data_IF_860674491686
#
_entry.id   IF_860674491686
#
_cell.length_a   1.000
_cell.length_b   1.000
_cell.length_c   1.000
_cell.angle_alpha   90.00
_cell.angle_beta   90.00
_cell.angle_gamma   90.00
#
_symmetry.space_group_name_H-M   'P 1'
#
loop_
_entity.id
_entity.type
_entity.pdbx_description
1 polymer ?
#
# COMPACT_ATOMS: atom_id res chain seq x y z
N UNK A 1 20.15 8.39 -16.03
CA UNK A 1 18.86 8.06 -15.76
C UNK A 1 19.47 6.81 -14.33
N UNK A 2 18.99 6.82 -13.33
CA UNK A 2 19.41 5.55 -12.40
C UNK A 2 18.19 4.11 -13.13
N UNK A 3 19.57 3.97 -13.03
CA UNK A 3 19.03 2.43 -13.96
C UNK A 3 17.98 1.30 -12.55
N UNK A 4 16.73 1.28 -13.34
CA UNK A 4 15.63 0.18 -13.01
C UNK A 4 16.40 -0.89 -12.11
N UNK A 5 15.45 -0.90 -10.37
CA UNK A 5 15.86 -2.48 -10.34
C UNK A 5 14.89 -3.37 -10.50
N UNK A 6 14.97 -4.41 -11.05
CA UNK A 6 13.96 -5.64 -11.67
C UNK A 6 12.96 -5.92 -10.03
N UNK A 7 14.01 -6.20 -9.40
CA UNK A 7 13.77 -6.79 -7.63
C UNK A 7 12.44 -5.85 -7.31
N UNK A 8 13.08 -4.31 -6.90
CA UNK A 8 12.42 -3.65 -6.30
C UNK A 8 10.79 -2.85 -7.16
N UNK A 9 10.89 -3.31 -8.67
CA UNK A 9 9.89 -3.06 -9.64
C UNK A 9 8.52 -4.35 -9.85
N UNK A 10 9.22 -5.51 -9.02
CA UNK A 10 8.53 -6.57 -8.72
C UNK A 10 7.74 -6.33 -7.76
N UNK A 11 8.32 -5.79 -6.54
CA UNK A 11 7.92 -5.45 -5.27
C UNK A 11 6.66 -5.25 -5.50
N UNK A 12 6.99 -3.65 -6.14
CA UNK A 12 5.71 -3.02 -6.38
C UNK A 12 4.31 -3.20 -7.09
N UNK A 13 4.80 -4.16 -8.27
CA UNK A 13 3.98 -4.91 -8.71
C UNK A 13 2.59 -6.20 -7.95
N UNK A 14 3.80 -6.70 -7.16
CA UNK A 14 3.37 -7.41 -6.49
C UNK A 14 2.23 -7.10 -5.42
N UNK A 15 3.16 -5.68 -4.35
CA UNK A 15 2.05 -4.72 -3.89
C UNK A 15 0.64 -4.70 -4.20
N UNK A 16 0.90 -4.04 -5.67
CA UNK A 16 -0.57 -3.58 -5.91
C UNK A 16 -1.40 -4.49 -6.21
N UNK A 17 -0.83 -5.98 -6.78
CA UNK A 17 -1.67 -6.92 -6.92
C UNK A 17 -2.47 -7.42 -5.84
N UNK A 18 -1.77 -7.40 -4.24
CA UNK A 18 -2.06 -7.85 -2.91
C UNK A 18 -3.32 -6.48 -2.43
N UNK A 19 -3.35 -5.09 -3.06
CA UNK A 19 -4.22 -4.27 -3.02
C UNK A 19 -5.23 -4.33 -3.35
N UNK A 20 -5.42 -5.09 -4.53
CA UNK A 20 -6.42 -5.39 -5.77
C UNK A 20 -7.22 -6.50 -4.91
N UNK A 21 -6.17 -7.83 -4.51
CA UNK A 21 -6.94 -8.52 -3.58
C UNK A 21 -7.72 -8.33 -2.70
N UNK A 22 -6.83 -7.31 -1.39
CA UNK A 22 -7.16 -6.49 -0.49
C UNK A 22 -8.81 -6.23 -0.78
N UNK A 23 -9.18 -5.09 -1.79
CA UNK A 23 -10.11 -4.69 -2.23
C UNK A 23 -11.28 -5.44 -2.43
N UNK A 24 -10.92 -6.28 -3.10
CA UNK A 24 -11.82 -7.55 -4.09
C UNK A 24 -12.58 -7.90 -2.58
N UNK A 25 -11.56 -8.17 -1.66
CA UNK A 25 -12.34 -9.23 -0.39
C UNK A 25 -12.66 -8.75 0.50
N UNK A 26 -12.54 -6.99 1.22
CA UNK A 26 -12.78 -5.99 1.72
C UNK A 26 -14.34 -5.24 0.83
N UNK A 27 -14.36 -4.51 -0.39
CA UNK A 27 -15.38 -4.00 -1.22
C UNK A 27 -16.21 -5.01 -1.40
N UNK A 28 -15.79 -6.79 -2.30
CA UNK A 28 -17.06 -7.31 -2.09
C UNK A 28 -17.77 -8.17 -1.37
N UNK A 29 -17.06 -7.58 -0.02
CA UNK A 29 -17.89 -8.27 0.79
C UNK A 29 -17.84 -9.78 0.89
N UNK A 30 -16.71 -10.39 0.83
CA UNK A 30 -16.50 -11.81 0.55
C UNK A 30 -16.50 -12.98 1.95
N UNK A 31 -16.27 -11.85 2.98
CA UNK A 31 -16.08 -12.95 4.33
C UNK A 31 -17.95 -12.98 5.10
N UNK A 32 -18.64 -11.91 4.54
CA UNK A 32 -20.11 -11.89 4.65
C UNK A 32 -20.65 -12.63 4.12
N UNK A 33 -20.57 -13.16 2.76
CA UNK A 33 -21.21 -13.63 1.65
C UNK A 33 -20.66 -15.26 1.80
N UNK A 34 -19.53 -15.25 2.08
CA UNK A 34 -18.91 -16.67 2.44
C UNK A 34 -19.65 -18.00 3.18
N UNK A 35 -20.56 -18.64 2.51
CA UNK A 35 -21.34 -19.79 3.10
C UNK A 35 -20.63 -20.99 4.15
N UNK A 36 -19.45 -20.72 3.79
CA UNK A 36 -18.49 -22.11 4.20
C UNK A 36 -17.17 -21.57 5.04
N UNK A 37 -17.29 -21.93 6.02
CA UNK A 37 -16.78 -21.29 7.14
C UNK A 37 -14.98 -21.69 7.36
N UNK A 38 -14.78 -22.98 6.70
CA UNK A 38 -13.28 -23.09 6.05
C UNK A 38 -12.78 -22.25 5.32
N UNK A 39 -13.89 -21.69 4.18
CA UNK A 39 -13.34 -21.03 3.36
C UNK A 39 -12.99 -19.80 3.64
N UNK A 40 -13.96 -19.13 4.48
CA UNK A 40 -13.82 -18.08 5.23
C UNK A 40 -12.74 -18.04 5.93
N UNK A 41 -12.16 -18.80 7.02
CA UNK A 41 -10.60 -19.02 7.39
C UNK A 41 -9.30 -18.97 6.76
N UNK A 42 -10.15 -19.55 5.32
CA UNK A 42 -8.52 -19.49 4.05
C UNK A 42 -8.39 -17.95 3.70
N UNK A 43 -9.81 -17.02 3.57
CA UNK A 43 -9.72 -16.18 3.06
C UNK A 43 -9.10 -15.19 4.19
N UNK A 44 -10.00 -14.95 5.45
CA UNK A 44 -9.06 -14.22 6.37
C UNK A 44 -7.28 -14.61 6.10
N UNK A 45 -6.73 -15.80 6.32
CA UNK A 45 -5.53 -15.96 6.37
C UNK A 45 -4.82 -15.06 5.28
N UNK A 46 -5.37 -15.19 4.04
CA UNK A 46 -5.14 -14.61 2.48
C UNK A 46 -4.67 -13.33 2.96
N UNK A 47 -5.79 -12.57 3.91
CA UNK A 47 -5.61 -11.06 4.01
C UNK A 47 -5.08 -10.86 5.32
N UNK A 48 -4.31 -11.86 5.80
CA UNK A 48 -3.31 -11.60 7.04
C UNK A 48 -1.71 -11.82 6.56
N UNK A 49 -1.87 -12.35 4.84
CA UNK A 49 -0.64 -12.26 4.11
C UNK A 49 -0.56 -11.38 3.50
N UNK A 50 -1.60 -10.63 3.08
CA UNK A 50 -1.52 -9.59 2.03
C UNK A 50 -1.46 -8.36 2.41
N UNK A 51 -1.42 -8.40 3.67
CA UNK A 51 -1.83 -7.10 4.31
C UNK A 51 -0.37 -6.03 4.25
N UNK A 52 0.76 -6.43 4.15
CA UNK A 52 1.89 -5.53 3.99
C UNK A 52 2.06 -4.60 3.12
N UNK A 53 0.82 -4.57 1.95
CA UNK A 53 1.28 -4.09 0.55
C UNK A 53 1.54 -2.61 0.95
N UNK A 54 0.63 -1.93 1.49
CA UNK A 54 0.70 -0.59 1.49
C UNK A 54 2.34 -0.15 2.70
N UNK A 55 2.43 -1.03 3.37
CA UNK A 55 3.88 -0.60 4.26
C UNK A 55 5.15 -0.84 3.43
N UNK A 56 4.58 -1.38 2.23
CA UNK A 56 5.77 -1.97 1.07
C UNK A 56 6.34 -1.00 0.27
N UNK A 57 5.16 -0.06 0.03
CA UNK A 57 5.12 1.16 -0.58
C UNK A 57 5.91 2.15 -0.03
N UNK A 58 5.53 2.51 1.24
CA UNK A 58 6.05 3.36 2.50
C UNK A 58 7.59 3.02 2.42
N UNK A 59 7.81 1.61 2.15
CA UNK A 59 9.24 0.97 2.44
C UNK A 59 9.83 1.53 1.45
N UNK A 60 9.61 1.33 -0.03
CA UNK A 60 10.04 1.91 -1.50
C UNK A 60 10.28 3.18 -1.37
N UNK A 61 9.82 3.98 -0.61
CA UNK A 61 9.80 5.70 -1.02
C UNK A 61 11.17 5.77 0.17
N UNK A 62 10.81 5.34 1.33
CA UNK A 62 11.97 5.52 2.36
C UNK A 62 13.20 5.30 1.46
N UNK A 63 13.37 4.15 1.19
CA UNK A 63 14.76 3.38 0.20
C UNK A 63 15.29 4.37 -0.59
N UNK A 64 14.70 4.79 -1.48
CA UNK A 64 15.00 4.89 -2.74
C UNK A 64 14.71 6.58 -2.42
N UNK A 65 13.86 7.17 -1.41
CA UNK A 65 13.96 9.08 -1.93
C UNK A 65 14.87 9.77 -1.16
N UNK A 66 15.28 8.86 -0.17
CA UNK A 66 16.43 9.09 0.61
C UNK A 66 17.70 9.34 0.11
N UNK A 67 17.88 9.24 -0.79
CA UNK A 67 18.82 9.27 -1.80
C UNK A 67 18.68 10.41 -3.40
N UNK A 68 17.63 10.89 -2.75
CA UNK A 68 16.85 12.02 -4.24
C UNK A 68 16.32 13.12 -3.45
N UNK A 69 16.72 14.11 -3.57
CA UNK A 69 16.26 15.77 -3.49
C UNK A 69 14.42 16.12 -3.81
N UNK A 70 13.99 16.82 -3.15
CA UNK A 70 12.32 16.57 -3.54
C UNK A 70 12.03 17.40 -4.79
N UNK A 71 11.34 17.11 -5.69
CA UNK A 71 11.27 18.17 -7.52
C UNK A 71 9.43 18.25 -7.13
N UNK A 72 9.55 19.90 -7.52
CA UNK A 72 8.14 20.16 -7.46
C UNK A 72 7.32 19.48 -8.43
N UNK A 73 7.95 19.38 -9.55
CA UNK A 73 7.63 19.13 -10.94
C UNK A 73 7.26 17.41 -10.87
N UNK A 74 7.69 16.85 -10.31
CA UNK A 74 6.55 15.32 -9.96
C UNK A 74 5.86 15.41 -8.75
N UNK A 75 5.70 16.12 -7.76
CA UNK A 75 4.57 16.46 -6.81
C UNK A 75 3.30 17.48 -7.58
N UNK A 76 3.57 17.83 -8.95
CA UNK A 76 3.10 18.42 -9.69
C UNK A 76 2.45 17.49 -10.93
N UNK A 77 3.06 16.68 -10.95
CA UNK A 77 2.82 15.34 -12.24
C UNK A 77 1.71 14.54 -11.79
N UNK A 78 1.96 14.40 -10.09
CA UNK A 78 1.21 13.26 -9.42
C UNK A 78 0.04 13.66 -8.97
N UNK A 79 -0.28 15.24 -9.10
CA UNK A 79 -1.30 15.86 -8.89
C UNK A 79 -2.50 15.87 -9.80
N UNK A 80 -1.75 16.63 -10.91
CA UNK A 80 -2.50 16.25 -12.25
C UNK A 80 -2.78 14.88 -13.03
N UNK A 81 -2.20 14.17 -12.33
CA UNK A 81 -2.59 12.42 -12.83
C UNK A 81 -3.95 11.78 -12.02
N UNK A 82 -4.11 12.51 -10.58
CA UNK A 82 -5.20 12.32 -9.76
C UNK A 82 -6.39 12.35 -10.36
N UNK A 83 -6.00 14.27 -10.53
CA UNK A 83 -7.29 15.14 -11.14
C UNK A 83 -7.70 14.20 -12.51
N UNK A 84 -6.78 14.00 -12.81
CA UNK A 84 -7.22 13.51 -15.05
C UNK A 84 -8.03 12.64 -14.78
N UNK A 85 -7.63 10.63 -13.29
CA UNK A 85 -8.58 10.03 -13.42
C UNK A 85 -9.65 10.14 -12.64
N UNK A 86 -10.14 11.58 -11.60
CA UNK A 86 -11.07 11.46 -10.78
C UNK A 86 -12.44 12.34 -12.17
N UNK A 87 -12.05 13.13 -12.83
CA UNK A 87 -12.31 13.80 -14.37
C UNK A 87 -12.88 12.70 -15.24
N UNK A 88 -11.70 11.44 -15.50
CA UNK A 88 -12.22 10.98 -16.84
C UNK A 88 -13.28 9.95 -15.98
N UNK A 89 -13.06 9.35 -14.85
CA UNK A 89 -13.90 8.01 -14.83
C UNK A 89 -15.44 8.91 -13.78
N UNK A 90 -15.22 9.98 -13.86
CA UNK A 90 -16.90 10.64 -13.20
C UNK A 90 -17.44 11.14 -14.61
N UNK A 91 -17.25 11.39 -15.59
CA UNK A 91 -17.08 11.83 -17.06
C UNK A 91 -18.07 10.77 -17.95
N UNK A 92 -17.34 9.65 -17.43
CA UNK A 92 -17.65 7.88 -17.95
C UNK A 92 -18.76 7.80 -17.12
N UNK A 93 -18.96 8.01 -15.92
CA UNK A 93 -19.97 7.58 -14.79
C UNK A 93 -21.59 8.27 -15.34
N UNK A 94 -21.05 9.47 -15.16
CA UNK A 94 -22.37 10.27 -15.94
C UNK A 94 -22.97 9.68 -16.97
N UNK A 95 -22.05 9.03 -18.36
CA UNK A 95 -22.82 8.47 -19.34
C UNK A 95 -22.98 7.03 -19.33
N UNK A 96 -22.91 6.40 -17.91
CA UNK A 96 -23.28 5.17 -17.83
C UNK A 96 -24.07 5.22 -16.86
N UNK A 97 -24.48 6.35 -16.73
CA UNK A 97 -25.84 6.50 -15.61
C UNK A 97 -25.61 6.14 -13.98
N UNK A 98 -24.29 5.93 -13.67
CA UNK A 98 -23.87 5.46 -12.40
C UNK A 98 -24.25 6.08 -11.32
N UNK A 99 -24.07 7.69 -11.75
CA UNK A 99 -24.20 9.27 -11.31
C UNK A 99 -25.35 9.24 -11.75
N UNK A 100 -26.46 9.73 -10.49
CA UNK A 100 -28.16 10.10 -10.90
C UNK A 100 -28.13 11.71 -10.60
N UNK A 101 -27.34 12.23 -9.86
CA UNK A 101 -27.41 13.76 -10.09
C UNK A 101 -26.23 14.35 -11.18
N UNK A 102 -26.64 15.47 -12.00
CA UNK A 102 -25.55 16.00 -12.34
C UNK A 102 -25.15 17.36 -11.48
N UNK A 103 -24.22 17.37 -10.72
CA UNK A 103 -24.29 18.81 -10.06
C UNK A 103 -22.87 19.48 -10.40
N UNK A 104 -22.86 20.80 -10.89
CA UNK A 104 -21.52 21.78 -11.15
C UNK A 104 -20.51 21.51 -10.40
N UNK A 105 -21.60 21.72 -8.61
CA UNK A 105 -20.25 21.67 -7.69
C UNK A 105 -18.87 20.14 -7.90
N UNK A 106 -19.93 18.67 -7.72
CA UNK A 106 -19.32 17.92 -7.95
C UNK A 106 -18.11 17.65 -8.98
N UNK A 107 -18.16 18.56 -10.38
CA UNK A 107 -17.56 18.29 -11.52
C UNK A 107 -16.63 19.12 -10.49
N UNK A 108 -16.61 20.22 -9.90
CA UNK A 108 -16.00 21.54 -10.06
C UNK A 108 -14.74 20.98 -8.80
N UNK A 109 -15.10 19.99 -7.87
CA UNK A 109 -14.54 18.95 -6.57
C UNK A 109 -13.78 18.03 -7.53
N UNK A 110 -14.05 17.27 -8.81
CA UNK A 110 -12.92 17.14 -9.97
C UNK A 110 -11.67 17.31 -10.50
N UNK A 111 -11.90 18.80 -10.62
CA UNK A 111 -11.00 19.47 -11.41
C UNK A 111 -9.84 20.36 -9.98
N UNK A 112 -10.44 20.07 -8.91
CA UNK A 112 -9.52 20.98 -8.01
C UNK A 112 -8.83 19.44 -6.96
N UNK A 113 -8.11 20.41 -5.74
CA UNK A 113 -7.62 19.25 -4.76
C UNK A 113 -8.27 18.48 -4.25
N UNK A 114 -9.59 18.78 -3.91
CA UNK A 114 -10.84 17.56 -3.80
C UNK A 114 -10.68 16.55 -4.21
N UNK A 115 -10.50 16.25 -5.24
CA UNK A 115 -10.23 14.94 -5.88
C UNK A 115 -8.60 14.26 -4.68
N UNK A 116 -8.22 14.99 -4.57
CA UNK A 116 -7.27 14.13 -3.81
C UNK A 116 -8.05 13.35 -2.59
N UNK A 117 -9.10 13.94 -1.89
CA UNK A 117 -9.98 13.16 -0.78
C UNK A 117 -10.78 11.85 -1.17
N UNK A 118 -10.81 11.34 -2.41
CA UNK A 118 -10.78 10.07 -2.50
C UNK A 118 -9.99 9.05 -2.21
N UNK A 119 -8.53 9.32 -2.35
CA UNK A 119 -7.42 8.69 -2.34
C UNK A 119 -6.66 8.57 -0.41
N UNK A 120 -7.05 8.27 0.12
CA UNK A 120 -6.74 8.07 1.61
C UNK A 120 -5.04 8.09 1.32
N UNK A 121 -4.68 6.94 0.74
CA UNK A 121 -2.81 6.96 0.91
C UNK A 121 -2.92 7.80 -0.21
N UNK A 122 -3.07 8.66 -1.22
CA UNK A 122 -2.10 9.31 -1.68
C UNK A 122 -2.04 11.00 -0.84
N UNK A 123 -3.45 11.66 -0.13
CA UNK A 123 -3.40 12.43 0.70
C UNK A 123 -1.94 12.69 1.80
N UNK A 124 -1.81 11.57 2.31
CA UNK A 124 -0.89 10.89 3.45
C UNK A 124 0.42 10.98 2.73
N UNK A 125 0.48 10.15 1.43
CA UNK A 125 1.87 10.34 0.99
C UNK A 125 2.01 11.66 0.37
N UNK A 126 1.57 12.39 -0.27
CA UNK A 126 2.19 13.89 -1.09
C UNK A 126 2.29 14.59 0.30
N UNK A 127 2.11 14.66 1.64
CA UNK A 127 3.00 15.63 2.61
C UNK A 127 4.16 14.75 3.08
N UNK A 128 4.01 13.54 3.01
CA UNK A 128 5.55 12.42 3.46
C UNK A 128 6.57 13.40 2.20
N UNK A 129 6.15 13.03 0.84
CA UNK A 129 6.95 13.39 -0.09
C UNK A 129 7.67 15.15 -0.21
N UNK A 130 6.89 15.60 0.48
CA UNK A 130 7.01 17.09 0.54
C UNK A 130 8.20 17.33 1.83
N UNK A 131 7.51 16.96 2.80
CA UNK A 131 8.28 16.53 3.96
C UNK A 131 9.40 15.69 3.73
N UNK A 132 9.88 15.00 2.84
CA UNK A 132 10.72 14.50 2.54
C UNK A 132 12.63 14.79 2.48
N UNK A 133 12.90 15.78 2.19
CA UNK A 133 14.36 16.51 2.48
C UNK A 133 14.57 16.89 3.86
N UNK A 134 13.26 17.15 4.54
CA UNK A 134 13.87 17.70 6.34
C UNK A 134 13.41 16.27 6.37
N UNK A 135 13.08 15.56 6.19
CA UNK A 135 12.92 13.94 6.67
C UNK A 135 14.39 13.27 6.71
N UNK A 136 14.86 13.39 5.38
CA UNK A 136 16.58 12.63 4.79
C UNK A 136 17.93 13.49 6.07
N UNK A 137 17.29 14.92 5.79
CA UNK A 137 18.38 15.58 6.88
C UNK A 137 18.63 15.11 8.21
N UNK A 138 17.35 14.76 8.26
CA UNK A 138 17.33 14.35 9.90
C UNK A 138 18.11 13.04 10.17
N UNK A 139 17.62 11.94 9.34
CA UNK A 139 17.94 10.54 8.83
C UNK A 139 19.53 10.74 8.81
N UNK A 140 20.41 11.57 8.03
CA UNK A 140 21.69 12.16 7.85
C UNK A 140 21.84 12.49 8.79
N UNK A 141 21.55 13.35 9.78
CA UNK A 141 22.26 13.64 11.02
C UNK A 141 22.65 12.50 12.60
N UNK A 142 21.84 11.67 12.01
CA UNK A 142 22.20 10.70 13.01
C UNK A 142 22.81 9.45 13.01
N UNK A 143 23.85 9.14 14.14
CA UNK A 143 24.69 8.00 13.59
C UNK A 143 23.82 6.70 14.29
N UNK A 144 24.37 5.57 13.65
CA UNK A 144 24.19 4.46 13.88
C UNK A 144 23.18 3.65 14.89
N UNK A 145 23.71 3.88 16.49
CA UNK A 145 23.01 3.46 17.14
C UNK A 145 22.08 4.94 17.70
N UNK A 146 22.34 5.97 17.61
CA UNK A 146 20.90 7.07 17.64
C UNK A 146 19.93 6.45 16.62
N UNK A 147 19.89 6.29 15.15
CA UNK A 147 19.13 5.83 14.41
C UNK A 147 17.92 4.31 15.06
N UNK A 148 19.17 3.22 15.07
CA UNK A 148 18.31 2.23 15.62
C UNK A 148 17.72 2.51 17.22
N UNK A 149 17.83 3.09 18.03
CA UNK A 149 17.56 3.69 19.31
C UNK A 149 16.12 4.77 18.91
N UNK A 150 16.33 5.46 17.77
CA UNK A 150 15.05 6.33 17.29
C UNK A 150 14.07 5.10 16.95
N UNK A 151 14.63 4.22 15.50
CA UNK A 151 13.42 3.14 15.55
C UNK A 151 12.51 2.19 16.36
N UNK A 152 13.52 1.79 17.48
CA UNK A 152 12.86 0.75 18.74
C UNK A 152 12.03 1.79 19.30
N UNK A 153 12.24 2.97 20.08
CA UNK A 153 11.47 4.32 20.77
C UNK A 153 9.96 4.42 19.06
N UNK A 154 10.22 4.78 18.23
CA UNK A 154 9.04 4.86 17.71
C UNK A 154 8.31 3.76 17.35
N UNK A 155 8.84 2.63 17.39
CA UNK A 155 7.90 1.06 17.62
C UNK A 155 7.03 0.88 18.28
N UNK A 156 7.94 1.01 19.98
CA UNK A 156 7.21 1.26 21.20
C UNK A 156 6.00 2.03 21.42
N UNK A 157 6.29 3.51 20.42
CA UNK A 157 5.12 4.38 20.48
C UNK A 157 4.36 4.33 19.53
N UNK A 158 4.58 4.15 18.17
CA UNK A 158 3.75 4.13 17.23
C UNK A 158 3.26 2.53 16.70
N UNK A 159 3.19 1.20 17.66
CA UNK A 159 2.85 0.42 17.42
C UNK A 159 2.71 -0.55 18.14
N UNK A 160 3.46 -0.41 19.08
CA UNK A 160 3.23 -1.55 20.31
C UNK A 160 2.05 -1.07 21.75
N UNK A 161 2.67 0.23 21.96
CA UNK A 161 1.42 1.01 22.93
C UNK A 161 -0.03 1.58 22.47
N UNK A 162 -0.06 1.49 21.17
CA UNK A 162 -1.34 1.46 20.45
C UNK A 162 -2.16 0.59 20.56
N UNK A 163 -1.50 -1.00 20.68
CA UNK A 163 -2.42 -1.56 20.82
C UNK A 163 -2.46 -2.55 22.47
N UNK A 164 -1.99 -1.96 23.03
CA UNK A 164 -2.39 -2.07 25.22
C UNK A 164 -3.31 -0.95 25.13
N UNK A 165 -2.94 0.10 24.84
CA UNK A 165 -3.88 1.74 25.02
C UNK A 165 -4.11 2.19 24.16
N UNK A 166 -6.09 2.00 24.03
CA UNK A 166 -6.30 3.10 22.62
C UNK A 166 -6.61 4.55 22.77
N UNK A 167 -6.02 4.99 24.51
CA UNK A 167 -6.88 6.10 24.69
C UNK A 167 -5.47 6.92 24.81
N UNK A 168 -4.00 6.26 24.77
CA UNK A 168 -2.75 7.25 24.80
C UNK A 168 -2.48 7.98 23.74
N UNK A 169 -2.46 8.88 23.54
CA UNK A 169 -1.75 10.10 22.50
C UNK A 169 -1.56 10.06 21.31
N UNK A 170 -1.79 8.77 20.65
CA UNK A 170 -1.89 8.63 19.12
C UNK A 170 -2.58 7.35 19.08
N UNK A 171 -4.32 7.19 18.77
CA UNK A 171 -4.50 6.52 18.07
C UNK A 171 -3.77 5.90 16.37
N UNK A 172 -3.60 4.94 16.33
CA UNK A 172 -2.71 4.99 15.35
C UNK A 172 -2.78 3.54 14.35
N UNK A 173 -3.46 3.74 13.78
CA UNK A 173 -4.35 2.53 12.59
C UNK A 173 -3.49 2.16 11.45
N UNK A 174 -2.32 3.20 11.29
CA UNK A 174 -1.21 3.01 9.94
C UNK A 174 -1.85 3.91 8.87
N UNK A 175 -3.03 4.44 9.06
CA UNK A 175 -3.44 5.26 7.97
C UNK A 175 -3.29 7.13 7.86
N UNK A 176 -2.43 7.31 8.62
CA UNK A 176 -1.73 8.38 8.57
C UNK A 176 -0.71 8.47 8.55
N UNK A 177 -0.11 10.10 8.77
CA UNK A 177 0.81 10.89 8.60
C UNK A 177 2.52 10.40 9.86
N UNK A 178 2.39 9.88 10.76
CA UNK A 178 2.66 9.81 11.57
C UNK A 178 3.55 8.06 11.36
N UNK A 179 2.75 7.05 11.35
CA UNK A 179 2.83 5.66 10.93
C UNK A 179 3.75 5.54 9.13
N UNK A 180 3.67 6.77 8.41
CA UNK A 180 4.17 6.83 7.44
C UNK A 180 5.61 7.74 7.26
N UNK A 181 6.12 8.59 7.85
CA UNK A 181 6.95 8.72 8.42
C UNK A 181 7.89 7.64 8.94
N UNK A 182 7.37 6.61 10.15
CA UNK A 182 8.01 5.89 10.65
C UNK A 182 8.61 4.91 9.84
N UNK A 183 7.55 4.64 8.80
CA UNK A 183 7.88 3.43 7.72
C UNK A 183 9.23 3.74 6.44
N UNK A 184 8.71 5.37 6.24
CA UNK A 184 9.75 5.71 5.32
C UNK A 184 11.21 5.65 6.11
N UNK A 185 11.60 6.15 7.43
CA UNK A 185 12.77 5.98 7.88
C UNK A 185 13.34 5.01 8.02
N UNK A 186 12.29 3.87 8.71
CA UNK A 186 12.97 2.23 8.22
C UNK A 186 13.29 1.79 7.02
N UNK A 187 12.94 2.68 5.69
CA UNK A 187 13.02 2.40 4.26
C UNK A 187 14.58 2.77 4.15
N UNK A 188 14.56 4.31 4.13
CA UNK A 188 15.59 4.52 4.58
C UNK A 188 16.76 4.15 5.42
N UNK A 189 16.75 3.65 6.31
CA UNK A 189 17.53 3.29 7.38
C UNK A 189 17.95 2.05 6.85
N UNK A 190 17.57 0.87 6.21
CA UNK A 190 17.36 -0.06 5.68
C UNK A 190 18.55 0.39 4.33
N UNK A 191 18.32 1.41 3.54
CA UNK A 191 19.49 2.00 2.74
C UNK A 191 20.62 2.29 3.03
N UNK A 192 20.66 2.91 4.29
CA UNK A 192 22.15 3.44 4.87
C UNK A 192 22.55 2.72 5.63
N UNK A 193 22.16 1.51 6.11
CA UNK A 193 22.76 0.34 7.33
C UNK A 193 21.97 -0.66 6.85
N UNK A 194 22.59 -1.58 5.60
CA UNK A 194 21.61 -2.86 5.05
C UNK A 194 21.65 -4.04 6.06
N UNK A 195 20.53 -4.43 6.88
CA UNK A 195 20.41 -5.60 7.34
C UNK A 195 21.49 -6.54 7.13
N UNK A 196 21.84 -6.96 6.07
CA UNK A 196 22.34 -8.01 5.63
C UNK A 196 23.82 -8.27 5.87
N UNK A 197 24.24 -7.00 6.48
CA UNK A 197 25.94 -6.76 6.42
C UNK A 197 26.13 -6.35 7.54
N UNK A 198 24.47 -5.90 8.77
CA UNK A 198 25.05 -6.24 10.13
C UNK A 198 25.66 -7.49 10.82
N UNK A 199 25.76 -7.12 12.00
CA UNK A 199 26.87 -8.24 12.97
C UNK A 199 26.24 -9.37 12.76
N UNK A 200 24.91 -9.30 12.97
CA UNK A 200 23.99 -10.67 12.88
C UNK A 200 23.78 -11.68 11.83
N UNK A 201 23.94 -10.68 10.34
CA UNK A 201 23.21 -11.49 9.49
C UNK A 201 24.63 -11.42 8.42
N UNK A 202 25.89 -10.72 8.39
CA UNK A 202 26.94 -10.40 7.79
C UNK A 202 27.84 -12.06 7.52
N UNK A 203 27.59 -13.13 8.09
CA UNK A 203 28.26 -14.70 8.27
C UNK A 203 27.36 -15.37 7.87
N UNK A 204 26.17 -15.31 7.63
CA UNK A 204 24.95 -16.11 7.06
C UNK A 204 24.97 -16.19 5.43
N UNK A 205 25.25 -17.52 4.58
CA UNK A 205 24.43 -17.11 3.12
C UNK A 205 23.00 -16.60 2.71
N UNK A 206 23.20 -16.06 1.66
CA UNK A 206 22.42 -15.34 0.77
C UNK A 206 21.04 -16.15 0.97
N UNK A 207 21.05 -17.53 0.71
CA UNK A 207 20.10 -18.52 0.83
C UNK A 207 19.77 -18.64 2.33
N UNK A 208 20.41 -18.73 3.27
CA UNK A 208 19.82 -19.06 4.49
C UNK A 208 19.07 -18.21 5.14
N UNK A 209 19.84 -16.45 4.33
CA UNK A 209 19.18 -15.08 5.17
C UNK A 209 17.44 -15.07 4.45
N UNK A 210 17.64 -15.56 3.33
CA UNK A 210 16.01 -15.29 2.54
C UNK A 210 15.20 -16.32 2.87
N UNK A 211 15.29 -17.96 3.56
CA UNK A 211 14.99 -18.78 4.10
C UNK A 211 14.30 -17.85 5.66
N UNK A 212 15.30 -17.37 6.08
CA UNK A 212 15.16 -16.75 7.20
C UNK A 212 13.75 -15.43 7.20
N UNK A 213 13.92 -14.58 6.11
CA UNK A 213 13.05 -13.50 5.73
C UNK A 213 11.78 -14.43 5.82
N UNK A 214 12.07 -15.38 4.69
CA UNK A 214 10.28 -15.71 4.74
C UNK A 214 9.63 -17.01 5.92
N UNK A 215 10.32 -17.61 6.72
CA UNK A 215 10.22 -17.94 7.93
C UNK A 215 9.06 -16.84 8.74
N UNK A 216 10.07 -15.43 8.65
CA UNK A 216 9.71 -14.45 9.96
C UNK A 216 8.54 -13.41 9.34
N UNK A 217 8.68 -14.01 8.15
CA UNK A 217 7.12 -13.46 7.03
C UNK A 217 5.83 -14.15 7.28
N UNK A 218 5.91 -15.49 7.45
CA UNK A 218 4.91 -16.92 7.08
C UNK A 218 4.53 -16.51 9.05
N UNK A 219 5.39 -16.72 10.03
CA UNK A 219 5.70 -16.71 11.40
C UNK A 219 5.23 -15.34 11.85
N UNK A 220 5.27 -14.16 11.20
CA UNK A 220 4.76 -12.94 12.17
C UNK A 220 3.19 -12.86 11.66
N UNK A 221 2.51 -13.29 10.17
CA UNK A 221 1.69 -13.91 9.48
C UNK A 221 0.84 -14.55 10.57
N UNK A 222 1.07 -16.00 10.81
CA UNK A 222 0.49 -16.48 11.78
C UNK A 222 0.55 -16.30 13.46
N UNK A 223 1.05 -15.84 13.73
CA UNK A 223 1.00 -15.42 15.18
C UNK A 223 -0.10 -14.11 15.25
N UNK A 224 -0.05 -13.05 13.97
CA UNK A 224 -1.15 -11.99 14.32
C UNK A 224 -2.52 -12.73 13.91
N UNK A 225 -2.85 -13.48 13.10
CA UNK A 225 -4.05 -14.29 13.06
C UNK A 225 -4.15 -15.90 14.32
N UNK A 226 -3.26 -15.42 15.17
CA UNK A 226 -3.54 -16.62 15.82
C UNK A 226 -4.22 -15.67 17.08
N UNK A 227 -3.11 -14.33 17.03
CA UNK A 227 -4.03 -13.17 18.26
C UNK A 227 -5.38 -13.16 18.08
N UNK A 228 -5.24 -12.90 16.96
CA UNK A 228 -7.19 -12.62 16.86
C UNK A 228 -8.10 -14.00 17.25
N UNK A 229 -7.43 -14.82 16.59
CA UNK A 229 -8.39 -16.16 16.47
C UNK A 229 -8.59 -16.84 18.41
N UNK A 230 -7.73 -16.31 19.10
CA UNK A 230 -7.58 -16.94 20.69
C UNK A 230 -8.06 -15.67 20.97
N UNK A 231 -7.89 -14.09 20.90
CA UNK A 231 -9.10 -12.97 21.10
C UNK A 231 -10.53 -13.60 20.85
N UNK A 232 -10.92 -13.53 19.73
CA UNK A 232 -12.19 -13.84 19.79
C UNK A 232 -12.92 -15.50 20.56
N UNK A 233 -12.27 -16.03 20.70
CA UNK A 233 -12.70 -17.04 21.51
C UNK A 233 -12.42 -16.94 23.05
N UNK A 234 -11.77 -15.91 23.51
CA UNK A 234 -11.59 -15.70 25.06
C UNK A 234 -12.62 -15.24 25.86
N UNK A 235 -13.34 -16.00 26.65
CA UNK A 235 -14.22 -15.88 27.17
C UNK A 235 -14.79 -14.69 28.13
N UNK A 236 -15.22 -13.21 27.85
CA UNK A 236 -14.95 -12.00 28.79
C UNK A 236 -16.26 -12.45 29.75
N UNK A 237 -15.51 -13.11 31.04
CA UNK A 237 -16.52 -12.51 32.22
C UNK A 237 -16.55 -11.49 33.14
N UNK A 238 -15.51 -11.04 32.62
CA UNK A 238 -14.99 -9.35 33.62
C UNK A 238 -14.40 -8.49 32.61
N UNK A 239 -13.76 -7.45 33.62
CA UNK A 239 -13.20 -6.29 33.08
C UNK A 239 -12.14 -6.78 32.56
N UNK A 240 -11.35 -7.34 32.90
CA UNK A 240 -10.03 -8.05 32.60
C UNK A 240 -9.64 -8.48 31.09
N UNK A 241 -10.53 -9.53 31.26
CA UNK A 241 -10.95 -10.33 30.13
C UNK A 241 -11.31 -9.85 29.48
N UNK A 242 -12.52 -9.20 29.41
CA UNK A 242 -12.97 -8.38 28.29
C UNK A 242 -11.42 -7.41 27.46
N UNK A 243 -10.70 -6.51 28.47
CA UNK A 243 -10.08 -5.56 27.87
C UNK A 243 -8.62 -6.15 27.32
N UNK A 244 -8.41 -7.79 27.78
CA UNK A 244 -7.44 -8.38 26.73
C UNK A 244 -8.00 -9.08 25.79
N UNK A 245 -9.36 -9.66 26.01
CA UNK A 245 -10.19 -10.18 23.79
C UNK A 245 -9.83 -8.52 23.36
N UNK A 246 -10.27 -7.33 23.74
CA UNK A 246 -10.01 -5.88 22.97
C UNK A 246 -8.91 -6.02 22.77
N UNK A 247 -7.59 -6.65 23.38
CA UNK A 247 -6.38 -5.95 22.77
C UNK A 247 -5.76 -7.16 21.87
N UNK A 248 -6.52 -8.04 21.93
CA UNK A 248 -5.96 -9.43 20.97
C UNK A 248 -7.05 -8.97 19.61
N UNK A 249 -8.09 -8.54 19.62
CA UNK A 249 -8.99 -9.02 18.59
C UNK A 249 -9.01 -7.54 17.55
N UNK A 250 -9.11 -6.33 18.58
CA UNK A 250 -8.72 -4.72 17.55
C UNK A 250 -7.18 -4.67 17.42
N UNK A 251 -7.22 -4.58 16.21
CA UNK A 251 -5.71 -3.41 15.62
C UNK A 251 -5.45 -4.96 14.50
N UNK A 252 -5.98 -5.90 14.38
CA UNK A 252 -4.98 -7.33 14.14
C UNK A 252 -4.35 -6.82 12.45
N UNK A 253 -5.31 -6.45 11.56
CA UNK A 253 -4.74 -5.98 10.45
C UNK A 253 -4.54 -4.20 10.26
N UNK A 254 -4.18 -3.58 11.24
CA UNK A 254 -3.87 -2.16 11.05
C UNK A 254 -2.57 -1.95 10.55
N UNK A 255 -1.96 -1.14 9.59
CA UNK A 255 -0.59 -0.88 9.07
C UNK A 255 0.30 -0.66 10.46
N UNK A 256 0.03 -0.33 11.29
CA UNK A 256 0.95 0.11 12.24
C UNK A 256 0.60 -1.14 13.21
N UNK A 257 -0.01 -2.39 13.27
CA UNK A 257 0.68 -3.45 14.05
C UNK A 257 1.90 -3.94 13.80
N UNK A 258 2.72 -4.38 15.17
CA UNK A 258 3.79 -5.05 15.43
C UNK A 258 4.25 -5.74 14.45
N UNK A 259 3.37 -7.11 14.48
CA UNK A 259 3.34 -8.04 12.98
C UNK A 259 2.89 -7.61 11.74
N UNK A 260 2.70 -6.84 11.59
CA UNK A 260 2.93 -6.08 9.96
C UNK A 260 3.94 -5.47 9.98
N UNK A 261 4.19 -4.74 10.79
CA UNK A 261 5.65 -3.73 10.40
C UNK A 261 6.96 -4.88 10.21
N UNK A 262 6.95 -6.06 11.36
CA UNK A 262 7.52 -7.12 10.67
C UNK A 262 7.83 -7.47 9.86
N UNK A 263 6.54 -7.92 9.36
CA UNK A 263 6.42 -9.00 8.37
C UNK A 263 6.71 -7.89 6.92
N UNK A 264 5.94 -6.40 7.06
CA UNK A 264 6.32 -5.82 6.22
C UNK A 264 8.19 -5.70 5.84
N UNK A 265 8.58 -5.64 6.66
CA UNK A 265 10.25 -5.20 6.74
C UNK A 265 10.71 -6.85 6.46
N UNK A 266 10.51 -7.79 6.96
CA UNK A 266 11.12 -9.26 6.22
C UNK A 266 11.05 -9.34 4.57
N UNK A 267 9.26 -8.49 3.96
CA UNK A 267 8.72 -8.96 2.95
C UNK A 267 9.83 -7.59 1.97
N UNK A 268 9.83 -6.49 2.23
CA UNK A 268 10.74 -5.95 1.79
C UNK A 268 12.07 -6.39 1.54
N UNK A 269 12.74 -6.66 2.76
CA UNK A 269 14.08 -7.37 2.53
C UNK A 269 14.34 -8.94 1.77
N UNK A 270 13.44 -9.37 1.55
CA UNK A 270 13.58 -10.31 0.74
C UNK A 270 13.74 -9.93 -0.91
N UNK A 271 13.11 -9.04 -1.31
CA UNK A 271 13.09 -8.55 -2.53
C UNK A 271 14.19 -7.97 -2.62
N UNK A 272 14.84 -7.54 -1.43
CA UNK A 272 15.67 -6.34 -1.84
C UNK A 272 17.24 -7.64 -1.88
N UNK A 273 17.06 -8.78 -1.63
CA UNK A 273 18.05 -9.87 -1.68
C UNK A 273 18.28 -10.35 -2.69
N UNK A 274 16.91 -10.28 -3.79
CA UNK A 274 17.03 -11.26 -5.34
C UNK A 274 18.26 -9.76 -6.26
N UNK A 275 18.81 -10.25 -7.30
CA UNK A 275 19.21 -9.42 -8.27
C UNK A 275 19.34 -10.08 -9.38
N UNK A 276 18.39 -9.40 -10.28
CA UNK A 276 17.82 -9.80 -11.52
C UNK A 276 17.39 -8.96 -12.77
N UNK A 277 16.89 -8.47 -13.94
CA UNK A 277 17.56 -7.72 -14.84
C UNK A 277 16.02 -8.63 -15.78
N UNK A 278 14.66 -7.35 -15.35
CA UNK A 278 13.43 -8.37 -15.91
C UNK A 278 12.63 -6.85 -17.12
N UNK A 279 12.64 -6.54 -18.51
CA UNK A 279 12.41 -5.06 -18.99
C UNK A 279 10.98 -5.45 -18.92
N UNK A 280 9.99 -7.03 -18.93
CA UNK A 280 8.25 -6.85 -18.96
C UNK A 280 8.52 -6.43 -17.40
N UNK A 281 9.05 -6.78 -16.02
CA UNK A 281 8.96 -6.37 -14.84
C UNK A 281 8.69 -4.65 -14.61
N UNK A 282 9.67 -4.28 -15.33
CA UNK A 282 10.01 -2.94 -15.80
C UNK A 282 9.63 -1.84 -16.04
N UNK A 283 8.61 -2.55 -17.34
CA UNK A 283 7.54 -1.73 -18.30
C UNK A 283 6.24 -1.59 -17.09
N UNK A 284 6.08 -3.31 -16.90
CA UNK A 284 4.49 -2.85 -16.22
C UNK A 284 4.52 -1.48 -14.82
N UNK A 285 5.87 -1.78 -14.31
CA UNK A 285 5.60 -1.37 -12.66
C UNK A 285 5.67 0.72 -13.21
N UNK A 286 5.60 0.88 -14.16
CA UNK A 286 5.08 1.83 -14.36
C UNK A 286 4.12 2.97 -14.22
N UNK A 287 2.83 1.91 -14.50
CA UNK A 287 1.62 2.18 -14.51
C UNK A 287 1.25 1.68 -13.29
N UNK A 288 1.62 1.37 -12.01
CA UNK A 288 1.13 0.60 -10.96
C UNK A 288 0.24 1.92 -10.45
N UNK A 289 0.91 3.05 -10.26
CA UNK A 289 0.49 4.09 -9.84
C UNK A 289 -1.32 4.14 -10.45
N UNK A 290 -0.93 4.62 -11.70
CA UNK A 290 -2.73 3.88 -11.93
C UNK A 290 -3.45 3.35 -12.33
N UNK A 291 -3.39 2.50 -12.17
CA UNK A 291 -3.74 0.67 -11.42
C UNK A 291 -4.44 1.48 -10.32
N UNK A 292 -3.83 1.95 -9.43
CA UNK A 292 -4.42 2.39 -8.02
C UNK A 292 -5.19 3.39 -8.00
N UNK A 293 -4.76 4.68 -9.14
CA UNK A 293 -6.08 5.77 -8.90
C UNK A 293 -7.46 4.84 -9.93
N UNK A 294 -7.17 3.74 -10.72
CA UNK A 294 -8.04 3.37 -11.51
C UNK A 294 -9.37 2.66 -10.54
N UNK A 295 -8.70 1.57 -9.76
CA UNK A 295 -9.81 0.46 -9.12
C UNK A 295 -9.71 1.56 -7.77
N UNK A 296 -9.05 1.84 -7.36
CA UNK A 296 -9.84 2.66 -5.83
C UNK A 296 -10.22 3.92 -5.88
N UNK A 297 -10.76 4.31 -7.00
CA UNK A 297 -11.55 5.65 -7.35
C UNK A 297 -13.36 5.30 -6.64
N UNK A 298 -14.09 5.95 -5.87
CA UNK A 298 -14.79 5.75 -5.13
C UNK A 298 -16.40 5.40 -6.13
N UNK A 299 -15.90 5.58 -7.33
CA UNK A 299 -17.39 5.61 -8.17
C UNK A 299 -16.90 3.69 -9.10
N UNK A 300 -15.68 3.66 -9.19
CA UNK A 300 -15.27 2.48 -9.78
C UNK A 300 -15.36 1.20 -8.64
N UNK A 301 -15.12 1.65 -7.56
CA UNK A 301 -14.94 0.29 -6.49
C UNK A 301 -16.37 0.13 -6.36
N UNK A 302 -17.44 1.16 -5.97
CA UNK A 302 -18.67 0.72 -5.64
C UNK A 302 -19.25 0.12 -6.38
N UNK A 303 -19.07 -0.31 -7.99
CA UNK A 303 -19.75 -0.83 -8.97
C UNK A 303 -19.12 -2.08 -9.09
N UNK A 304 -17.40 -1.78 -9.85
CA UNK A 304 -17.10 -2.91 -10.40
C UNK A 304 -17.26 -3.95 -9.62
N UNK A 305 -17.74 -4.54 -8.34
CA UNK A 305 -17.21 -6.19 -7.37
C UNK A 305 -18.73 -5.95 -7.97
N UNK A 306 -20.00 -5.66 -7.97
CA UNK A 306 -21.28 -6.15 -8.39
C UNK A 306 -21.09 -5.95 -10.04
N UNK A 307 -20.58 -5.46 -10.45
CA UNK A 307 -20.53 -6.13 -12.29
C UNK A 307 -20.02 -7.15 -12.29
N UNK A 308 -18.27 -7.47 -11.61
CA UNK A 308 -18.09 -8.55 -11.95
C UNK A 308 -18.09 -9.84 -10.96
N UNK A 309 -19.72 -9.67 -10.22
CA UNK A 309 -20.57 -10.47 -10.00
C UNK A 309 -19.38 -11.37 -8.52
N UNK A 310 -18.33 -10.64 -7.18
CA UNK A 310 -17.69 -10.92 -6.64
C UNK A 310 -18.42 -10.88 -5.55
N UNK A 311 -19.70 -9.96 -5.40
CA UNK A 311 -20.29 -9.80 -4.19
C UNK A 311 -21.44 -10.75 -3.75
N UNK A 312 -21.91 -12.17 -4.32
CA UNK A 312 -22.61 -12.85 -4.50
C UNK A 312 -22.02 -14.09 -3.59
N UNK A 313 -22.93 -14.58 -2.92
CA UNK A 313 -22.88 -15.55 -2.13
C UNK A 313 -21.89 -16.95 -2.70
N UNK A 314 -21.47 -17.55 -2.29
CA UNK A 314 -20.20 -18.46 -2.54
C UNK A 314 -20.10 -19.69 -1.76
N UNK A 315 -19.52 -20.92 -1.72
CA UNK A 315 -19.26 -22.13 -0.59
C UNK A 315 -18.35 -22.97 -1.73
N UNK A 316 -17.49 -22.23 -2.77
CA UNK A 316 -16.69 -23.07 -3.73
C UNK A 316 -15.69 -22.68 -3.68
N UNK A 317 -14.19 -23.23 -3.29
CA UNK A 317 -13.03 -23.16 -3.39
C UNK A 317 -12.52 -22.52 -5.05
N UNK A 318 -13.22 -22.39 -5.55
CA UNK A 318 -12.96 -21.81 -7.51
C UNK A 318 -13.02 -19.93 -7.07
N UNK A 319 -13.24 -19.73 -5.84
CA UNK A 319 -13.57 -18.65 -5.57
C UNK A 319 -12.00 -18.22 -5.51
N UNK A 320 -10.78 -18.77 -5.21
CA UNK A 320 -9.50 -18.18 -5.38
C UNK A 320 -9.21 -18.28 -6.78
N UNK A 321 -9.63 -18.95 -7.59
CA UNK A 321 -9.73 -18.51 -9.25
C UNK A 321 -10.18 -17.77 -9.29
N UNK A 322 -11.40 -17.50 -9.10
CA UNK A 322 -12.59 -16.01 -9.55
C UNK A 322 -11.78 -14.80 -8.67
N UNK A 323 -11.52 -14.58 -7.72
CA UNK A 323 -10.28 -13.59 -7.06
C UNK A 323 -9.12 -13.33 -8.20
N UNK A 324 -8.58 -14.07 -8.19
CA UNK A 324 -7.24 -14.44 -9.13
C UNK A 324 -7.59 -13.82 -10.85
N UNK A 325 -8.25 -14.21 -11.51
CA UNK A 325 -8.61 -13.46 -12.82
C UNK A 325 -9.19 -12.24 -12.35
N UNK A 326 -10.20 -11.79 -11.38
CA UNK A 326 -10.52 -10.42 -11.45
C UNK A 326 -9.09 -9.89 -10.37
N UNK A 327 -8.51 -9.89 -10.35
CA UNK A 327 -7.72 -8.94 -9.80
C UNK A 327 -6.60 -8.59 -11.04
N UNK A 328 -6.55 -10.23 -11.84
CA UNK A 328 -5.60 -10.02 -13.09
C UNK A 328 -6.04 -8.81 -13.96
N UNK A 329 -7.71 -9.41 -14.05
CA UNK A 329 -8.74 -8.26 -15.57
C UNK A 329 -8.34 -6.91 -14.81
N UNK A 330 -8.65 -6.47 -14.10
CA UNK A 330 -8.18 -5.13 -12.64
C UNK A 330 -6.76 -4.41 -12.95
N UNK A 331 -5.92 -5.42 -13.10
CA UNK A 331 -4.61 -4.86 -13.17
C UNK A 331 -4.35 -4.62 -14.77
N UNK A 332 -4.65 -5.77 -15.49
CA UNK A 332 -4.45 -5.40 -16.93
C UNK A 332 -5.19 -3.97 -17.63
N UNK A 333 -6.55 -3.94 -17.15
CA UNK A 333 -7.33 -2.85 -17.36
C UNK A 333 -6.95 -1.45 -16.56
N UNK A 334 -6.13 -1.45 -15.87
CA UNK A 334 -5.64 -0.60 -15.35
C UNK A 334 -4.44 -0.09 -15.78
N UNK A 335 -3.76 -0.91 -16.36
CA UNK A 335 -2.34 -0.95 -17.17
C UNK A 335 -2.63 -0.35 -18.04
N UNK A 336 -3.77 -0.85 -19.09
CA UNK A 336 -4.25 -0.11 -20.25
C UNK A 336 -4.63 1.16 -20.23
N UNK A 337 -5.13 1.63 -18.99
CA UNK A 337 -5.78 2.70 -19.12
C UNK A 337 -4.86 4.22 -19.08
N UNK A 338 -3.74 3.20 -18.49
CA UNK A 338 -2.71 4.07 -18.00
C UNK A 338 -1.54 4.81 -19.04
N UNK A 339 -1.46 3.54 -19.83
CA UNK A 339 -0.77 4.11 -21.02
C UNK A 339 -1.07 4.46 -22.22
N UNK A 340 -2.94 4.98 -22.06
CA UNK A 340 -3.35 5.75 -22.84
C UNK A 340 -3.23 7.11 -22.04
N UNK A 341 -3.49 7.29 -21.32
CA UNK A 341 -3.57 8.44 -20.45
C UNK A 341 -1.95 9.19 -20.71
N UNK A 342 -0.51 8.08 -20.46
CA UNK A 342 0.88 8.89 -20.95
C UNK A 342 0.78 9.27 -22.25
N UNK A 343 0.30 8.51 -23.17
CA UNK A 343 0.37 8.88 -24.40
C UNK A 343 -0.52 10.06 -24.64
N UNK A 344 -1.54 10.66 -24.29
CA UNK A 344 -2.63 11.74 -23.86
C UNK A 344 -1.75 12.79 -23.65
N UNK A 345 -1.22 12.62 -22.15
CA UNK A 345 -0.20 13.95 -21.69
C UNK A 345 1.34 14.44 -22.52
N UNK A 346 1.89 12.95 -23.07
CA UNK A 346 2.89 13.51 -24.42
C UNK A 346 2.43 14.11 -25.52
N UNK A 347 1.15 13.79 -25.68
CA UNK A 347 0.74 15.11 -27.30
C UNK A 347 0.17 16.31 -26.40
N UNK A 348 -0.52 16.55 -25.38
CA UNK A 348 -0.11 17.94 -24.73
C UNK A 348 0.90 18.47 -24.63
N UNK A 349 1.84 17.95 -23.88
CA UNK A 349 3.34 18.51 -24.03
C UNK A 349 4.21 19.19 -25.29
N UNK A 350 3.68 17.93 -26.27
CA UNK A 350 4.29 18.36 -27.65
C UNK A 350 3.84 19.58 -28.07
N UNK A 351 2.21 19.94 -28.03
CA UNK A 351 1.29 20.93 -28.62
C UNK A 351 2.05 21.73 -27.92
N UNK A 352 1.86 21.98 -26.59
CA UNK A 352 2.11 23.04 -25.81
C UNK A 352 4.04 23.76 -25.93
N UNK A 353 4.50 22.87 -26.24
CA UNK A 353 5.94 22.89 -27.31
C UNK A 353 5.78 23.69 -28.36
N UNK A 354 5.43 23.45 -29.15
CA UNK A 354 4.69 23.79 -30.38
C UNK A 354 4.95 24.97 -30.32
N UNK A 355 3.88 25.65 -29.51
CA UNK A 355 3.21 27.04 -29.72
C UNK A 355 4.21 28.24 -28.62
N UNK A 356 4.77 27.71 -27.87
CA UNK A 356 6.23 28.42 -27.38
C UNK A 356 7.33 29.05 -28.26
N UNK A 357 7.17 28.00 -29.33
CA UNK A 357 8.22 28.90 -30.47
C UNK A 357 7.63 28.93 -31.53
N UNK A 358 6.66 29.12 -31.97
CA UNK A 358 5.50 30.33 -32.71
C UNK A 358 5.16 31.50 -32.14
N UNK A 359 5.62 31.77 -31.16
CA UNK A 359 4.81 32.95 -30.50
C UNK A 359 6.59 33.58 -29.94
N UNK A 360 7.65 33.08 -29.92
CA UNK A 360 9.12 34.01 -29.86
C UNK A 360 9.08 33.98 -31.30
#
# INVERSE_FOLDING_TARGET
MIKRKSNFELLRIISMFFIIIWHIIIHGHMLENCQNETLKILLTILEYIIVVHVNSFVLLSGYFQSQSKFKFKKLITLILQVIFYSIIIYLIAIKLGLVSEYNYLSIFDKFNLNALGEYWFIKTYIILYIFSDYINKFIESLDKKQLYNFLIIGFIILSVIPIISRSILLYNDGYNFYHFIYMYIIGASLRKYPLKESYYFKKISIKKYQILLIILFILTSYLNYSFMVVGNNFNSLDILSSYIKSIMTHNTLYYSNPFIIIQSVSFFELFNTLDFKNKCINFLSKYVFGIYLFHDNTIIRNNIYKFLQIDQPFDSYKIFIKIFIVASLIFITGTIIDIIREKIFKLICKIGKKKKIYNK
#
